data_IF_412134709685
#
_entry.id   IF_412134709685
#
_cell.length_a   1.000
_cell.length_b   1.000
_cell.length_c   1.000
_cell.angle_alpha   90.00
_cell.angle_beta   90.00
_cell.angle_gamma   90.00
#
_symmetry.space_group_name_H-M   'P 1'
#
loop_
_entity.id
_entity.type
_entity.pdbx_description
1 polymer ?
#
# COMPACT_ATOMS: atom_id res chain seq x y z
N UNK A 1 33.71 -7.68 -14.56
CA UNK A 1 33.04 -6.23 -14.77
C UNK A 1 31.59 -6.43 -13.84
N UNK A 2 31.55 -5.68 -12.78
CA UNK A 2 30.77 -5.50 -11.95
C UNK A 2 29.55 -5.00 -12.21
N UNK A 3 28.57 -5.09 -13.13
CA UNK A 3 26.82 -5.11 -13.63
C UNK A 3 26.53 -3.67 -12.01
N UNK A 4 26.12 -2.73 -12.51
CA UNK A 4 25.44 -1.65 -11.65
C UNK A 4 24.57 -1.99 -11.28
N UNK A 5 24.11 -2.42 -9.99
CA UNK A 5 22.76 -2.69 -9.67
C UNK A 5 22.32 -1.42 -9.10
N UNK A 6 22.23 -0.47 -8.85
CA UNK A 6 21.91 0.58 -8.29
C UNK A 6 20.79 0.90 -9.08
N UNK A 7 20.68 0.46 -10.97
CA UNK A 7 19.09 0.80 -11.70
C UNK A 7 18.12 0.76 -10.73
N UNK A 8 17.79 -0.62 -10.63
CA UNK A 8 16.60 -0.92 -9.82
C UNK A 8 15.99 -0.05 -8.43
N UNK A 9 16.11 0.17 -8.18
CA UNK A 9 15.61 1.17 -6.67
C UNK A 9 15.62 2.21 -7.02
N UNK A 10 15.06 3.00 -8.13
CA UNK A 10 14.36 4.49 -8.51
C UNK A 10 13.30 4.07 -8.79
N UNK A 11 12.36 5.39 -8.30
CA UNK A 11 10.79 5.76 -8.44
C UNK A 11 11.15 6.16 -9.65
N UNK A 12 12.33 6.93 -10.37
CA UNK A 12 11.59 6.77 -11.82
C UNK A 12 12.36 5.77 -12.71
N UNK A 13 11.82 5.68 -14.14
CA UNK A 13 12.64 4.96 -15.40
C UNK A 13 14.10 6.09 -15.54
N UNK A 14 14.84 5.59 -16.27
CA UNK A 14 15.89 6.06 -16.93
C UNK A 14 15.57 7.33 -17.82
N UNK A 15 13.88 6.98 -18.67
CA UNK A 15 13.45 8.13 -19.37
C UNK A 15 12.35 8.91 -18.48
N UNK A 16 12.89 9.32 -17.11
CA UNK A 16 11.99 10.36 -16.43
C UNK A 16 11.31 9.97 -16.08
N UNK A 17 10.17 8.75 -16.41
CA UNK A 17 8.84 8.35 -15.80
C UNK A 17 8.46 7.83 -14.77
N UNK A 18 7.71 8.38 -14.02
CA UNK A 18 7.13 7.61 -12.49
C UNK A 18 7.14 6.05 -12.30
N UNK A 19 7.27 5.78 -11.31
CA UNK A 19 6.87 3.84 -11.11
C UNK A 19 5.81 3.92 -10.14
N UNK A 20 4.99 5.13 -9.57
CA UNK A 20 4.42 4.89 -8.94
C UNK A 20 2.91 5.33 -8.73
N UNK A 21 1.80 4.87 -7.88
CA UNK A 21 0.47 5.18 -8.22
C UNK A 21 0.69 7.28 -7.17
N UNK A 22 0.13 7.91 -7.70
CA UNK A 22 0.07 9.55 -7.27
C UNK A 22 -1.16 8.90 -5.96
N UNK A 23 -1.06 10.11 -5.24
CA UNK A 23 -2.29 9.99 -4.30
C UNK A 23 -4.00 9.80 -4.77
N UNK A 24 -4.03 10.92 -5.80
CA UNK A 24 -4.97 10.74 -6.46
C UNK A 24 -5.54 9.60 -7.27
N UNK A 25 -4.31 9.40 -7.78
CA UNK A 25 -5.15 7.64 -8.90
C UNK A 25 -4.97 7.02 -7.76
N UNK A 26 -4.50 6.87 -6.80
CA UNK A 26 -4.82 5.82 -5.74
C UNK A 26 -6.43 6.08 -5.01
N UNK A 27 -6.81 7.12 -4.56
CA UNK A 27 -8.11 7.20 -4.48
C UNK A 27 -8.63 6.74 -5.75
N UNK A 28 -8.59 7.27 -6.65
CA UNK A 28 -9.76 6.98 -8.11
C UNK A 28 -10.00 5.60 -8.29
N UNK A 29 -8.58 4.76 -7.91
CA UNK A 29 -8.24 3.29 -8.04
C UNK A 29 -9.12 2.55 -6.99
N UNK A 30 -9.25 3.20 -5.91
CA UNK A 30 -10.38 2.56 -4.40
C UNK A 30 -11.89 3.24 -5.14
N UNK A 31 -12.17 4.33 -5.80
CA UNK A 31 -13.45 4.48 -6.21
C UNK A 31 -13.76 3.48 -6.99
N UNK A 32 -12.96 3.67 -8.37
CA UNK A 32 -13.53 2.26 -9.29
C UNK A 32 -13.65 0.80 -8.26
N UNK A 33 -12.66 0.27 -7.14
CA UNK A 33 -12.44 -1.17 -7.08
C UNK A 33 -13.84 -1.09 -6.41
N UNK A 34 -14.59 0.11 -5.71
CA UNK A 34 -16.13 0.22 -4.69
C UNK A 34 -17.04 -0.13 -6.06
N UNK A 35 -16.79 0.44 -6.98
CA UNK A 35 -17.90 -0.38 -8.06
C UNK A 35 -18.00 -1.78 -9.13
N UNK A 36 -16.86 -2.97 -8.19
CA UNK A 36 -16.90 -4.15 -8.54
C UNK A 36 -17.83 -4.91 -8.28
N UNK A 37 -18.69 -5.13 -9.00
CA UNK A 37 -20.02 -6.25 -8.28
C UNK A 37 -19.35 -7.32 -7.61
N UNK A 38 -18.39 -7.82 -7.70
CA UNK A 38 -17.70 -9.13 -6.99
C UNK A 38 -16.87 -8.37 -5.30
N UNK A 39 -17.97 -8.83 -4.71
CA UNK A 39 -17.02 -7.97 -3.21
C UNK A 39 -15.66 -8.57 -3.21
N UNK A 40 -15.30 -9.68 -3.08
CA UNK A 40 -13.89 -10.62 -3.10
C UNK A 40 -12.78 -9.83 -3.45
N UNK A 41 -13.24 -9.63 -5.31
CA UNK A 41 -12.39 -8.29 -5.82
C UNK A 41 -12.09 -7.07 -4.99
N UNK A 42 -13.24 -6.37 -5.03
CA UNK A 42 -13.14 -5.44 -4.44
C UNK A 42 -12.25 -5.11 -2.82
N UNK A 43 -12.03 -6.52 -2.08
CA UNK A 43 -11.68 -6.51 -0.82
C UNK A 43 -10.20 -6.94 -1.30
N UNK A 44 -9.67 -7.51 -2.09
CA UNK A 44 -7.94 -7.71 -2.54
C UNK A 44 -7.90 -5.96 -3.20
N UNK A 45 -7.98 -5.68 -4.15
CA UNK A 45 -7.86 -4.39 -4.57
C UNK A 45 -7.58 -3.42 -3.67
N UNK A 46 -8.38 -3.26 -2.53
CA UNK A 46 -8.54 -2.47 -1.41
C UNK A 46 -6.93 -3.05 -0.12
N UNK A 47 -6.93 -4.38 0.16
CA UNK A 47 -5.59 -4.45 0.48
C UNK A 47 -4.10 -4.32 -0.24
N UNK A 48 -4.40 -5.09 -1.59
CA UNK A 48 -3.47 -3.94 -1.88
C UNK A 48 -3.17 -2.55 -2.02
N UNK A 49 -3.96 -1.35 -1.94
CA UNK A 49 -3.81 -0.35 -1.63
C UNK A 49 -3.76 0.39 -0.45
N UNK A 50 -4.07 -0.65 0.81
CA UNK A 50 -3.68 -0.20 2.34
C UNK A 50 -2.45 -0.98 2.84
N UNK A 51 -2.16 -1.62 2.61
CA UNK A 51 -1.08 -2.41 2.25
C UNK A 51 0.42 -2.20 2.00
N UNK A 52 -0.20 -1.90 0.57
CA UNK A 52 1.50 -1.83 -0.43
C UNK A 52 1.79 -3.47 -0.23
N UNK A 53 1.03 -4.62 0.23
CA UNK A 53 1.94 -6.07 -0.14
C UNK A 53 1.84 -6.13 -1.45
N UNK A 54 2.66 -7.41 -1.76
CA UNK A 54 2.76 -8.00 -3.15
C UNK A 54 1.36 -8.70 -3.21
N UNK A 55 1.09 -8.99 -4.76
CA UNK A 55 0.01 -10.11 -5.24
C UNK A 55 0.60 -10.89 -4.65
N UNK A 56 1.73 -12.13 -4.63
CA UNK A 56 1.50 -13.47 -4.35
C UNK A 56 1.17 -13.28 -2.78
N UNK A 57 1.88 -12.23 -1.98
CA UNK A 57 2.01 -11.96 -0.43
C UNK A 57 -0.11 -11.80 -0.10
N UNK A 58 -0.53 -11.15 -0.95
CA UNK A 58 -1.97 -10.72 -0.93
C UNK A 58 -2.82 -12.23 -1.16
N UNK A 59 -2.34 -12.88 -1.88
CA UNK A 59 -3.39 -14.30 -2.71
C UNK A 59 -2.77 -15.66 -1.07
N UNK A 60 -1.91 -15.10 0.29
CA UNK A 60 -1.66 -16.20 0.40
C UNK A 60 -2.34 -15.71 1.63
N UNK A 61 -2.98 -14.70 1.82
CA UNK A 61 -3.61 -14.04 3.08
C UNK A 61 -4.75 -15.30 3.59
N UNK A 62 -5.18 -15.58 5.14
CA UNK A 62 -6.54 -16.55 4.95
C UNK A 62 -7.22 -15.78 6.37
N UNK A 63 -8.07 -16.75 6.42
CA UNK A 63 -8.88 -15.75 7.69
C UNK A 63 -8.33 -15.45 8.87
N UNK A 64 -6.99 -16.12 9.38
CA UNK A 64 -6.47 -16.06 10.48
C UNK A 64 -5.11 -15.03 10.62
N UNK A 65 -4.98 -14.70 8.79
CA UNK A 65 -4.45 -13.75 8.73
C UNK A 65 -5.07 -12.14 9.13
N UNK A 66 -6.49 -12.10 9.37
CA UNK A 66 -6.82 -11.03 9.70
C UNK A 66 -7.20 -10.54 11.39
N UNK A 67 -7.06 -9.72 11.98
CA UNK A 67 -7.30 -9.57 13.25
C UNK A 67 -7.86 -8.46 13.91
N UNK A 68 -8.99 -8.95 13.96
CA UNK A 68 -10.57 -7.85 13.45
C UNK A 68 -10.10 -6.90 15.02
N UNK A 69 -9.98 -7.07 16.40
CA UNK A 69 -9.71 -6.91 17.32
C UNK A 69 -8.46 -5.38 17.91
N UNK A 70 -7.76 -5.97 16.76
CA UNK A 70 -6.45 -5.51 16.54
C UNK A 70 -6.49 -4.33 15.25
N UNK A 71 -7.40 -4.48 14.46
CA UNK A 71 -7.36 -3.87 13.23
C UNK A 71 -6.04 -3.79 12.80
N UNK A 72 -5.58 -5.27 12.11
CA UNK A 72 -4.32 -5.81 11.72
C UNK A 72 -4.48 -6.80 10.40
N UNK A 73 -3.82 -6.75 10.00
CA UNK A 73 -3.43 -7.79 9.02
C UNK A 73 -2.08 -8.48 8.95
N UNK A 74 -2.16 -9.91 9.26
CA UNK A 74 -0.70 -10.31 9.38
C UNK A 74 -0.16 -11.04 8.14
N UNK A 75 0.95 -10.73 7.24
CA UNK A 75 1.29 -10.53 6.36
C UNK A 75 2.61 -11.79 6.36
N UNK A 76 2.83 -12.70 5.19
CA UNK A 76 3.62 -13.08 5.55
C UNK A 76 4.78 -13.28 4.79
N UNK A 77 6.17 -12.94 4.40
CA UNK A 77 7.00 -12.33 3.57
C UNK A 77 7.41 -13.86 2.97
N UNK A 78 6.69 -13.89 1.50
CA UNK A 78 7.59 -14.88 0.60
C UNK A 78 8.85 -15.02 0.34
N UNK A 79 9.56 -13.96 0.75
CA UNK A 79 11.12 -14.01 0.41
C UNK A 79 11.49 -14.77 1.84
N UNK A 80 12.09 -15.90 1.70
CA UNK A 80 12.38 -16.44 2.77
C UNK A 80 14.29 -16.02 2.91
N UNK A 81 14.68 -15.53 4.17
CA UNK A 81 15.79 -14.95 4.94
C UNK A 81 16.66 -15.96 5.23
N UNK A 82 17.66 -17.03 5.60
CA UNK A 82 18.34 -18.02 6.28
C UNK A 82 17.11 -18.87 6.55
N UNK A 83 15.85 -19.12 6.27
CA UNK A 83 14.98 -20.48 6.14
C UNK A 83 13.93 -19.57 7.40
N UNK A 84 13.67 -18.84 8.05
CA UNK A 84 12.83 -18.21 8.59
C UNK A 84 11.31 -17.54 7.73
N UNK A 85 10.55 -17.84 8.57
CA UNK A 85 9.37 -17.41 7.90
C UNK A 85 9.15 -16.08 8.85
N UNK A 86 9.52 -14.70 7.94
CA UNK A 86 8.97 -13.38 8.38
C UNK A 86 7.18 -13.07 8.14
N UNK A 87 6.97 -12.65 9.53
CA UNK A 87 5.45 -12.21 9.80
C UNK A 87 4.99 -10.39 9.78
N UNK A 88 4.85 -10.26 9.12
CA UNK A 88 4.93 -8.62 9.23
C UNK A 88 3.09 -7.88 9.54
N UNK A 89 2.40 -7.48 11.02
CA UNK A 89 1.51 -6.50 10.93
C UNK A 89 1.49 -5.31 10.33
N UNK A 90 0.19 -5.33 9.53
CA UNK A 90 0.21 -3.91 8.44
C UNK A 90 -1.23 -3.25 8.84
N UNK A 91 -1.16 -2.13 10.57
CA UNK A 91 -2.84 -1.80 10.70
C UNK A 91 -3.61 -1.11 9.17
N UNK A 92 -4.76 -1.41 9.85
CA UNK A 92 -5.92 -0.91 8.88
C UNK A 92 -6.80 -0.38 8.87
N UNK A 93 -7.33 0.40 8.30
CA UNK A 93 -9.03 1.38 9.24
C UNK A 93 -9.66 -0.03 10.11
N UNK A 94 -10.76 0.14 10.66
CA UNK A 94 -11.55 -0.60 10.87
C UNK A 94 -12.74 -0.88 10.16
N UNK A 95 -13.28 -0.08 9.11
CA UNK A 95 -14.11 -0.29 7.97
C UNK A 95 -13.92 -1.07 7.04
N UNK A 96 -12.02 -1.24 6.75
CA UNK A 96 -11.81 -2.09 5.87
C UNK A 96 -11.65 -3.27 6.27
N UNK A 97 -11.58 -3.88 7.99
CA UNK A 97 -11.18 -5.43 8.35
C UNK A 97 -12.67 -5.49 8.16
N UNK A 98 -13.88 -4.46 8.60
CA UNK A 98 -15.64 -4.87 8.95
C UNK A 98 -15.49 -5.41 7.19
N UNK A 99 -15.09 -5.01 6.32
CA UNK A 99 -15.35 -5.23 4.93
C UNK A 99 -15.21 -6.52 4.35
N UNK A 100 -13.47 -6.81 5.13
CA UNK A 100 -12.95 -7.97 5.12
C UNK A 100 -14.04 -9.18 5.50
N UNK A 101 -14.04 -8.56 6.98
CA UNK A 101 -15.17 -10.01 7.92
C UNK A 101 -16.28 -10.42 7.21
N UNK A 102 -17.19 -9.60 6.87
CA UNK A 102 -18.54 -9.53 6.13
C UNK A 102 -17.97 -10.20 4.71
N UNK A 103 -17.70 -9.82 3.81
CA UNK A 103 -17.34 -10.36 2.53
C UNK A 103 -16.45 -12.03 2.38
N UNK A 104 -15.41 -12.12 3.25
CA UNK A 104 -15.83 -13.24 3.75
C UNK A 104 -15.55 -14.69 4.89
N UNK A 105 -16.64 -13.48 5.37
CA UNK A 105 -17.53 -14.62 6.50
C UNK A 105 -16.42 -14.78 7.66
N UNK A 106 -15.41 -14.34 8.34
CA UNK A 106 -14.54 -14.43 8.78
C UNK A 106 -14.66 -15.66 9.92
N UNK A 107 -15.87 -15.21 10.60
CA UNK A 107 -16.65 -16.09 11.50
C UNK A 107 -17.02 -17.21 11.59
N UNK A 108 -17.18 -17.42 9.96
CA UNK A 108 -17.87 -19.11 9.84
C UNK A 108 -16.96 -19.87 9.68
N UNK A 109 -17.47 -21.39 9.92
CA UNK A 109 -16.54 -22.21 9.49
C UNK A 109 -16.62 -23.00 8.64
N UNK A 110 -17.71 -22.19 7.46
CA UNK A 110 -17.07 -22.24 6.28
C UNK A 110 -16.03 -21.33 5.60
N UNK A 111 -15.75 -20.43 6.12
CA UNK A 111 -14.51 -19.84 5.70
C UNK A 111 -13.33 -20.50 5.08
N UNK A 112 -13.35 -19.89 3.82
CA UNK A 112 -12.41 -20.60 2.56
C UNK A 112 -11.35 -20.49 3.39
N UNK A 113 -9.96 -21.63 2.86
CA UNK A 113 -8.40 -21.43 3.50
C UNK A 113 -7.51 -20.49 3.36
N UNK A 114 -8.43 -19.61 1.97
CA UNK A 114 -7.48 -18.66 1.46
C UNK A 114 -8.69 -17.10 1.10
N UNK A 115 -8.48 -16.12 1.28
CA UNK A 115 -9.49 -14.93 1.22
C UNK A 115 -10.13 -15.29 -0.52
N UNK A 116 -8.40 -15.40 -1.35
CA UNK A 116 -8.72 -15.55 -2.44
C UNK A 116 -8.49 -16.32 -3.73
N UNK A 117 -8.78 -16.93 -4.56
CA UNK A 117 -8.79 -18.00 -5.33
C UNK A 117 -8.19 -17.70 -6.75
N UNK A 118 -7.46 -16.74 -6.84
CA UNK A 118 -7.34 -16.68 -7.55
C UNK A 118 -5.77 -17.05 -8.34
N UNK A 119 -5.29 -16.92 -9.55
CA UNK A 119 -4.00 -17.14 -10.01
C UNK A 119 -2.96 -15.69 -9.95
N UNK A 120 -1.72 -15.87 -9.84
CA UNK A 120 -1.27 -14.70 -9.87
C UNK A 120 -1.30 -13.57 -11.07
N UNK A 121 -1.50 -13.81 -12.47
CA UNK A 121 -2.09 -13.39 -13.20
C UNK A 121 -3.30 -13.22 -13.67
N UNK A 122 -4.05 -13.77 -12.85
CA UNK A 122 -5.62 -13.36 -12.80
C UNK A 122 -5.83 -12.52 -12.19
N UNK A 123 -5.32 -12.08 -10.94
CA UNK A 123 -4.86 -10.90 -10.20
C UNK A 123 -4.35 -9.85 -10.40
N UNK A 124 -2.97 -10.12 -10.94
CA UNK A 124 -2.35 -8.71 -11.69
C UNK A 124 -3.45 -8.23 -12.81
N UNK A 125 -4.09 -9.02 -13.78
CA UNK A 125 -5.08 -8.57 -14.36
C UNK A 125 -5.95 -8.17 -14.32
N UNK A 126 -6.64 -8.45 -12.94
CA UNK A 126 -8.12 -7.84 -12.55
C UNK A 126 -7.49 -6.16 -11.98
N UNK A 127 -6.11 -5.64 -11.06
CA UNK A 127 -5.46 -4.68 -11.25
C UNK A 127 -6.01 -3.89 -12.01
N UNK A 128 -5.03 -4.43 -13.46
CA UNK A 128 -4.86 -3.44 -14.28
C UNK A 128 -6.13 -3.03 -14.90
N UNK A 129 -7.71 -3.45 -14.94
CA UNK A 129 -8.95 -3.21 -15.22
C UNK A 129 -8.94 -2.34 -14.59
N UNK A 130 -9.16 -2.27 -13.10
CA UNK A 130 -9.60 -2.01 -11.88
C UNK A 130 -8.69 -0.50 -12.68
N UNK A 131 -7.51 -0.21 -12.75
CA UNK A 131 -6.72 0.98 -12.72
C UNK A 131 -6.81 1.70 -14.16
N UNK A 132 -7.65 1.16 -15.15
CA UNK A 132 -7.99 1.33 -16.67
C UNK A 132 -9.59 1.76 -16.18
N UNK A 133 -10.27 1.34 -15.27
CA UNK A 133 -11.62 1.72 -14.96
C UNK A 133 -11.50 3.26 -13.87
N UNK A 134 -10.32 3.39 -13.03
CA UNK A 134 -10.18 4.87 -12.50
C UNK A 134 -9.16 5.51 -13.22
N UNK A 135 -9.49 5.62 -14.79
CA UNK A 135 -8.41 6.20 -15.51
C UNK A 135 -7.06 6.68 -15.40
N UNK A 136 -6.71 5.63 -15.22
CA UNK A 136 -5.13 5.77 -14.69
C UNK A 136 -4.20 5.47 -16.03
N UNK A 137 -3.60 6.54 -16.83
CA UNK A 137 -3.01 6.17 -18.02
C UNK A 137 -2.19 4.84 -17.88
N UNK A 138 -2.23 4.84 -19.42
CA UNK A 138 -0.98 3.37 -18.99
C UNK A 138 0.28 3.78 -19.16
N UNK A 139 1.29 2.85 -18.63
CA UNK A 139 2.36 3.63 -18.44
C UNK A 139 3.48 2.24 -16.92
N UNK A 140 4.48 2.99 -16.98
CA UNK A 140 5.52 2.10 -16.03
C UNK A 140 4.92 1.82 -14.04
N UNK A 141 4.29 3.31 -13.50
CA UNK A 141 3.38 3.62 -13.00
C UNK A 141 1.95 2.42 -12.45
N UNK A 142 1.24 2.36 -13.64
CA UNK A 142 0.14 1.77 -13.75
C UNK A 142 0.15 0.00 -13.41
N UNK A 143 0.93 -0.30 -12.25
CA UNK A 143 0.67 -1.28 -12.11
C UNK A 143 0.60 -1.87 -10.15
N UNK A 144 0.86 -3.04 -10.18
CA UNK A 144 0.25 -3.36 -8.65
C UNK A 144 1.83 -3.31 -8.29
N UNK A 145 3.10 -3.17 -8.82
CA UNK A 145 3.96 -2.73 -8.63
C UNK A 145 4.20 -1.13 -8.05
N UNK A 146 3.61 -0.36 -8.80
CA UNK A 146 3.30 1.04 -8.80
C UNK A 146 2.12 1.68 -7.78
N UNK A 147 1.00 0.68 -7.44
CA UNK A 147 0.34 0.76 -6.32
C UNK A 147 1.09 0.71 -5.06
N UNK A 148 2.05 0.05 -4.75
CA UNK A 148 2.75 -0.64 -3.61
C UNK A 148 3.73 0.88 -3.26
N UNK A 149 4.45 0.99 -4.38
CA UNK A 149 5.31 2.27 -4.83
C UNK A 149 4.47 3.90 -4.27
N UNK A 150 3.17 3.69 -4.26
CA UNK A 150 2.54 4.72 -4.15
C UNK A 150 1.79 4.83 -2.37
N UNK A 151 1.88 3.43 -2.13
CA UNK A 151 1.84 3.42 -0.57
C UNK A 151 2.70 3.70 0.15
N UNK A 152 4.08 3.56 -0.33
CA UNK A 152 5.15 3.90 0.20
C UNK A 152 5.32 5.20 0.46
N UNK A 153 4.82 6.05 -0.94
CA UNK A 153 5.30 8.14 -0.42
C UNK A 153 4.09 8.21 0.16
N UNK A 154 2.41 7.48 -0.12
CA UNK A 154 1.54 8.09 1.22
C UNK A 154 1.94 7.90 2.19
N UNK A 155 2.70 6.87 2.71
CA UNK A 155 2.69 6.59 4.07
C UNK A 155 4.10 7.87 4.58
N UNK A 156 5.21 7.71 3.41
CA UNK A 156 6.53 8.91 3.91
C UNK A 156 5.25 10.35 4.00
N UNK A 157 4.45 10.83 3.05
CA UNK A 157 3.83 12.25 2.99
C UNK A 157 2.65 12.03 4.57
N UNK A 158 2.48 10.74 4.85
CA UNK A 158 1.48 11.18 5.96
C UNK A 158 2.36 10.92 7.52
N UNK A 159 3.59 11.00 7.53
CA UNK A 159 4.27 11.28 8.43
C UNK A 159 5.10 10.20 9.44
N UNK A 160 4.62 8.75 8.36
CA UNK A 160 4.66 7.52 9.03
C UNK A 160 6.77 7.42 9.01
N UNK A 161 6.83 6.60 10.42
CA UNK A 161 8.45 6.54 10.55
C UNK A 161 8.66 5.75 9.34
N UNK A 162 9.96 5.99 8.41
CA UNK A 162 10.84 5.04 7.31
C UNK A 162 10.65 3.73 7.99
N UNK A 163 11.41 3.84 9.40
CA UNK A 163 11.18 2.21 9.96
C UNK A 163 10.12 1.78 9.68
N UNK A 164 8.77 1.97 10.04
CA UNK A 164 8.14 1.32 9.55
C UNK A 164 6.58 1.48 8.72
N UNK A 165 7.50 2.58 7.97
CA UNK A 165 7.14 1.28 6.22
C UNK A 165 7.98 0.21 5.70
N UNK A 166 9.44 0.78 6.16
CA UNK A 166 10.03 -0.82 5.69
C UNK A 166 9.46 -2.08 6.50
N UNK A 167 9.25 -2.01 7.53
CA UNK A 167 8.22 -2.74 8.59
C UNK A 167 7.25 -3.42 7.75
N UNK A 168 6.30 -2.74 7.21
CA UNK A 168 4.83 -2.76 6.54
C UNK A 168 5.22 -3.47 5.08
N UNK A 169 5.94 -2.96 4.48
CA UNK A 169 6.19 -3.15 3.12
C UNK A 169 7.38 -4.85 3.16
N UNK A 170 7.86 -4.72 4.42
CA UNK A 170 8.86 -6.19 4.18
C UNK A 170 9.94 -6.38 3.78
N UNK A 171 10.80 -4.96 3.48
CA UNK A 171 11.71 -4.67 3.18
C UNK A 171 13.09 -5.04 3.51
N UNK A 172 13.64 -6.06 2.64
CA UNK A 172 15.30 -6.87 3.85
C UNK A 172 16.20 -5.55 4.32
N UNK A 173 16.28 -4.34 3.55
CA UNK A 173 17.29 -3.49 3.60
C UNK A 173 16.67 -1.61 3.69
N UNK A 174 17.05 -1.57 4.48
CA UNK A 174 16.58 0.28 4.89
C UNK A 174 16.34 0.73 3.15
N UNK A 175 17.84 0.85 2.70
CA UNK A 175 18.56 1.63 1.40
C UNK A 175 16.76 1.03 0.21
N UNK A 176 16.23 0.13 0.36
CA UNK A 176 14.78 -0.18 -0.46
C UNK A 176 13.97 0.80 -0.09
N UNK A 177 13.62 1.12 1.20
CA UNK A 177 12.80 1.85 1.62
C UNK A 177 13.08 3.76 1.18
N UNK A 178 14.39 3.90 1.47
CA UNK A 178 14.93 5.26 1.24
C UNK A 178 14.82 5.74 -0.11
N UNK A 179 14.06 5.17 -1.10
CA UNK A 179 13.77 5.13 -2.42
C UNK A 179 12.37 6.26 -2.36
N UNK A 180 11.67 6.24 -1.24
CA UNK A 180 10.64 7.26 -0.82
C UNK A 180 10.86 8.56 -0.76
N UNK A 181 11.76 9.00 -0.12
CA UNK A 181 12.49 9.95 0.57
C UNK A 181 13.11 10.92 -0.91
N UNK A 182 13.02 10.06 -1.96
CA UNK A 182 13.12 10.64 -3.42
C UNK A 182 12.31 11.36 -4.11
N UNK A 183 10.88 11.20 -3.69
CA UNK A 183 9.62 11.63 -3.34
C UNK A 183 9.88 13.28 -4.00
N UNK A 184 9.68 13.97 -5.10
CA UNK A 184 9.96 15.12 -5.55
C UNK A 184 8.66 15.87 -5.72
N UNK A 185 8.72 16.98 -5.51
CA UNK A 185 7.61 18.22 -5.94
C UNK A 185 6.66 18.37 -4.79
N UNK A 186 5.18 18.08 -5.39
CA UNK A 186 3.64 18.09 -4.62
C UNK A 186 4.15 17.35 -3.60
N UNK A 187 4.44 16.41 -3.53
CA UNK A 187 4.91 15.43 -2.00
C UNK A 187 5.86 15.85 -1.30
N UNK A 188 7.04 16.31 -1.65
CA UNK A 188 7.98 17.32 -0.95
C UNK A 188 7.01 18.54 -0.13
N UNK A 189 7.05 19.24 -0.89
CA UNK A 189 6.29 20.50 -0.50
C UNK A 189 4.87 20.20 0.67
N UNK A 190 4.13 18.97 0.36
CA UNK A 190 3.40 18.44 1.23
C UNK A 190 3.68 17.92 2.46
N UNK A 191 5.05 17.57 2.25
CA UNK A 191 5.76 16.99 3.86
C UNK A 191 6.58 18.37 4.76
N UNK A 192 7.25 19.06 3.88
CA UNK A 192 7.67 20.15 4.15
C UNK A 192 7.09 21.57 5.09
N UNK A 193 5.04 21.26 4.14
CA UNK A 193 4.34 22.35 4.98
C UNK A 193 4.12 22.25 6.95
N UNK A 194 4.19 20.67 6.38
CA UNK A 194 4.34 20.20 8.46
C UNK A 194 5.23 21.17 9.29
N UNK A 195 6.34 20.74 9.12
CA UNK A 195 6.94 21.82 9.81
C UNK A 195 7.52 23.37 9.61
N UNK A 196 6.10 24.18 9.16
CA UNK A 196 5.89 25.35 9.01
C UNK A 196 4.83 25.55 9.62
N UNK A 197 4.18 25.39 10.99
CA UNK A 197 3.06 25.95 11.43
C UNK A 197 3.01 27.50 11.50
N UNK A 198 2.41 27.90 11.46
CA UNK A 198 2.08 29.15 11.50
C UNK A 198 2.20 29.31 13.23
N UNK A 199 2.59 30.43 13.90
CA UNK A 199 2.49 30.77 15.31
C UNK A 199 1.21 30.38 15.56
N UNK A 200 0.29 29.87 16.42
CA UNK A 200 -1.17 30.69 17.11
C UNK A 200 -0.93 31.90 17.53
N UNK A 201 -1.64 32.90 17.03
CA UNK A 201 -2.02 34.02 17.99
C UNK A 201 -2.38 33.55 19.28
N UNK A 202 -1.68 33.52 20.08
CA UNK A 202 -2.70 33.81 21.10
C UNK A 202 -2.99 34.90 21.58
N UNK A 203 -4.66 34.92 21.40
CA UNK A 203 -4.85 36.07 21.54
C UNK A 203 -5.16 36.96 23.41
N UNK A 204 -4.04 37.61 23.58
CA UNK A 204 -3.73 38.31 25.03
C UNK A 204 -5.11 38.65 25.28
N UNK A 205 -6.36 38.50 25.54
CA UNK A 205 -7.09 39.11 25.76
C UNK A 205 -6.22 39.84 27.25
N UNK A 206 -6.21 40.71 27.30
CA UNK A 206 -5.94 42.03 28.08
C UNK A 206 -7.11 42.58 28.24
N UNK A 207 -7.54 42.12 29.81
CA UNK A 207 -8.90 42.43 30.44
C UNK A 207 -8.54 43.97 30.62
N UNK A 208 -9.46 44.77 31.28
CA UNK A 208 -9.72 45.87 31.39
C UNK A 208 -10.98 45.64 32.24
#
# INVERSE_FOLDING_TARGET
MSRNNHQNHSLYTPQGQRKYISQDERQRFLAAARQLVRQELMTFCTILAYTGCRISEALELTSASVQPTNAVVAIRCLKKRGGRTIIREVPLPQYVITSLTDVHKLHSADCPPRLWHYSRSGAWRLVKRVMKSAGIRPGPHATPKGLRHGFGIHAICSGVPLTLIQKWLGHSKLSTTTIYLQAVGTEERLFASRMWKPPTNDVISTGT
#
